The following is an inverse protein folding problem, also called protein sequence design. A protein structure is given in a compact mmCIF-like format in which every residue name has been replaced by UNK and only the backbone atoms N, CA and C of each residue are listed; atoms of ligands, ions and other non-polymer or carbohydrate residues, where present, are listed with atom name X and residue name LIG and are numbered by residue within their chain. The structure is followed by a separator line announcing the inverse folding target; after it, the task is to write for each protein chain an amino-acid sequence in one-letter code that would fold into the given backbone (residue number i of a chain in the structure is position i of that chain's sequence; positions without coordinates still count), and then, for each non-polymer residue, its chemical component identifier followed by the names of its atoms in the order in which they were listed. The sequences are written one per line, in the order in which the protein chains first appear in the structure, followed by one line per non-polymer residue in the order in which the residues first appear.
data_IF_524771370686
#
_entry.id   IF_524771370686
#
_cell.length_a   1.000
_cell.length_b   1.000
_cell.length_c   1.000
_cell.angle_alpha   90.00
_cell.angle_beta   90.00
_cell.angle_gamma   90.00
#
_symmetry.space_group_name_H-M   'P 1'
#
loop_
_entity.id
_entity.type
_entity.pdbx_description
1 polymer ?
#
# COMPACT_ATOMS: atom_id res chain seq x y z
N UNK A 1 42.77 -25.39 9.48
CA UNK A 1 41.53 -26.51 9.36
C UNK A 1 41.07 -26.96 10.75
N UNK A 2 41.46 -26.75 12.13
CA UNK A 2 40.93 -27.20 13.41
C UNK A 2 40.22 -26.32 14.17
N UNK A 3 40.12 -25.21 13.88
CA UNK A 3 39.28 -23.73 14.68
C UNK A 3 38.04 -23.81 14.51
N UNK A 4 37.66 -24.18 12.93
CA UNK A 4 35.85 -24.33 12.31
C UNK A 4 35.37 -25.48 13.26
N UNK A 5 35.60 -26.26 14.22
CA UNK A 5 34.42 -27.77 14.43
C UNK A 5 34.34 -27.30 16.29
N UNK A 6 35.19 -26.11 16.90
CA UNK A 6 34.90 -25.98 18.01
C UNK A 6 33.36 -25.03 18.12
N UNK A 7 33.45 -24.33 16.63
CA UNK A 7 32.15 -23.02 16.92
C UNK A 7 30.89 -23.99 16.54
N UNK A 8 30.95 -25.24 15.72
CA UNK A 8 29.83 -26.29 15.70
C UNK A 8 29.44 -26.40 17.07
N UNK A 9 30.10 -26.66 17.78
CA UNK A 9 29.41 -27.27 19.09
C UNK A 9 29.26 -26.68 20.25
N UNK A 10 29.86 -25.39 20.29
CA UNK A 10 29.18 -24.07 21.04
C UNK A 10 27.55 -23.51 20.24
N UNK A 11 27.31 -23.50 19.20
CA UNK A 11 26.09 -23.40 18.48
C UNK A 11 25.07 -24.63 18.86
N UNK A 12 25.21 -26.10 18.87
CA UNK A 12 24.64 -27.06 19.26
C UNK A 12 24.15 -27.16 20.93
N UNK A 13 24.94 -26.45 21.47
CA UNK A 13 24.76 -26.39 23.27
C UNK A 13 24.16 -25.49 22.88
N UNK A 14 23.87 -23.67 22.52
CA UNK A 14 22.82 -23.02 22.50
C UNK A 14 21.68 -23.00 21.67
N UNK A 15 21.66 -24.10 21.18
CA UNK A 15 20.69 -24.46 20.66
C UNK A 15 19.96 -25.79 21.88
N UNK A 16 20.91 -26.50 22.22
CA UNK A 16 20.05 -27.52 22.83
C UNK A 16 19.40 -26.47 24.63
N UNK A 17 20.62 -25.35 25.22
CA UNK A 17 19.95 -24.27 25.85
C UNK A 17 18.65 -23.95 25.53
N UNK A 18 18.29 -23.46 24.61
CA UNK A 18 16.61 -23.26 24.33
C UNK A 18 16.09 -23.88 23.81
N UNK A 19 16.24 -25.63 24.03
CA UNK A 19 15.33 -26.54 23.75
C UNK A 19 15.07 -27.07 25.28
N UNK A 20 15.89 -26.52 26.61
CA UNK A 20 16.08 -27.19 27.78
C UNK A 20 15.39 -26.38 28.59
N UNK A 21 14.56 -24.83 28.36
CA UNK A 21 13.29 -24.19 28.68
C UNK A 21 12.01 -25.26 28.71
N UNK A 22 12.03 -25.71 27.76
CA UNK A 22 10.71 -26.19 27.62
C UNK A 22 10.38 -27.64 28.25
N UNK A 23 11.43 -27.89 28.68
CA UNK A 23 11.39 -29.63 30.08
C UNK A 23 11.49 -29.04 30.92
N UNK A 24 10.26 -28.23 32.07
CA UNK A 24 9.77 -28.30 32.86
C UNK A 24 8.65 -27.59 33.63
N UNK A 25 7.43 -28.14 32.91
CA UNK A 25 6.11 -28.10 33.44
C UNK A 25 5.15 -29.22 32.71
N UNK A 26 5.28 -30.25 34.18
CA UNK A 26 4.17 -30.87 33.72
C UNK A 26 2.56 -30.17 33.36
N UNK A 27 1.70 -30.34 32.53
CA UNK A 27 0.15 -30.14 32.39
C UNK A 27 -0.01 -28.94 32.14
N UNK A 28 0.39 -28.85 30.78
CA UNK A 28 -1.03 -27.80 29.93
C UNK A 28 -1.18 -27.86 28.41
N UNK A 29 -2.12 -28.41 28.05
CA UNK A 29 -2.55 -28.28 26.79
C UNK A 29 -1.72 -27.29 25.93
N UNK A 30 -0.80 -27.34 25.07
CA UNK A 30 0.22 -26.16 24.18
C UNK A 30 -0.68 -25.86 23.39
N UNK A 31 -1.20 -24.90 23.50
CA UNK A 31 -2.27 -24.67 22.36
C UNK A 31 -1.42 -24.01 21.20
N UNK A 32 -1.59 -25.13 20.13
CA UNK A 32 -0.73 -24.72 18.75
C UNK A 32 -1.29 -23.57 18.06
N UNK A 33 -0.69 -21.78 18.49
CA UNK A 33 -0.79 -21.28 18.11
C UNK A 33 -0.59 -21.09 16.36
N UNK A 34 -1.95 -20.81 15.82
CA UNK A 34 -1.66 -21.04 14.72
C UNK A 34 -1.67 -19.41 13.67
N UNK A 35 -0.57 -19.39 13.39
CA UNK A 35 -0.58 -17.91 12.80
C UNK A 35 -0.65 -17.76 11.05
N UNK A 36 -1.36 -16.97 10.83
CA UNK A 36 -1.96 -16.32 9.38
C UNK A 36 -1.51 -15.39 9.12
N UNK A 37 -1.32 -15.11 7.43
CA UNK A 37 -0.98 -14.21 6.64
C UNK A 37 -2.42 -12.95 7.12
N UNK A 38 -2.21 -12.11 6.85
CA UNK A 38 -3.35 -11.16 7.28
C UNK A 38 -3.28 -10.23 6.20
N UNK A 39 -4.10 -9.03 5.98
CA UNK A 39 -4.50 -8.59 4.87
C UNK A 39 -3.56 -7.14 5.00
N UNK A 40 -2.51 -7.01 4.70
CA UNK A 40 -1.46 -5.91 4.18
C UNK A 40 -2.09 -4.38 3.96
N UNK A 41 -1.94 -3.43 4.15
CA UNK A 41 -2.19 -2.16 3.70
C UNK A 41 -0.74 -1.59 2.62
N UNK A 42 0.36 -2.81 2.41
CA UNK A 42 1.57 -2.24 2.34
C UNK A 42 2.55 -2.12 1.10
N UNK A 43 2.85 -1.08 0.72
CA UNK A 43 4.22 -1.29 0.08
C UNK A 43 5.76 -1.09 0.54
N UNK A 44 6.70 -1.69 1.04
CA UNK A 44 8.03 -0.91 0.75
C UNK A 44 9.15 -1.11 -0.58
N UNK A 45 9.65 -0.27 -1.09
CA UNK A 45 10.88 -0.43 -1.30
C UNK A 45 11.92 -1.71 -1.59
N UNK A 46 11.81 -2.45 -2.50
CA UNK A 46 12.98 -3.07 -2.37
C UNK A 46 13.96 -2.75 -3.66
N UNK A 47 15.19 -2.44 -3.57
CA UNK A 47 16.35 -2.30 -4.26
C UNK A 47 16.57 -3.58 -4.92
N UNK A 48 15.80 -3.68 -6.26
CA UNK A 48 16.15 -4.65 -7.31
C UNK A 48 15.99 -6.28 -7.17
N UNK A 49 15.13 -6.86 -7.67
CA UNK A 49 15.07 -8.26 -7.33
C UNK A 49 13.96 -8.80 -8.60
N UNK A 50 14.17 -10.01 -8.64
CA UNK A 50 13.96 -10.20 -10.36
C UNK A 50 12.54 -10.63 -10.50
N UNK A 51 11.87 -10.75 -11.99
CA UNK A 51 10.03 -10.84 -12.04
C UNK A 51 10.05 -11.66 -11.82
N UNK A 52 8.41 -11.77 -11.01
CA UNK A 52 7.73 -12.73 -11.48
C UNK A 52 6.13 -12.14 -12.23
N UNK A 53 5.94 -13.04 -12.70
CA UNK A 53 4.79 -12.96 -13.70
C UNK A 53 3.32 -13.71 -13.09
N UNK A 54 2.59 -12.85 -13.55
CA UNK A 54 1.10 -12.98 -14.00
C UNK A 54 0.15 -11.94 -13.34
N UNK A 55 -1.04 -11.61 -14.27
CA UNK A 55 -2.07 -11.57 -14.76
C UNK A 55 -1.81 -11.76 -16.30
N UNK A 56 -2.41 -11.83 -17.18
CA UNK A 56 -2.69 -12.41 -18.31
C UNK A 56 -2.40 -11.14 -18.90
N UNK A 57 -1.41 -10.52 -19.73
CA UNK A 57 -0.57 -9.23 -20.15
C UNK A 57 -0.01 -8.45 -19.48
N UNK A 58 -0.01 -8.55 -18.09
CA UNK A 58 1.14 -8.00 -17.28
C UNK A 58 2.36 -9.32 -17.10
N UNK A 59 3.66 -8.45 -17.25
CA UNK A 59 5.02 -9.01 -17.50
C UNK A 59 5.61 -8.93 -16.11
N UNK A 60 5.19 -7.55 -15.27
CA UNK A 60 5.58 -7.90 -13.76
C UNK A 60 4.32 -7.94 -12.69
N UNK A 61 4.39 -8.15 -11.51
CA UNK A 61 4.07 -8.08 -10.59
C UNK A 61 4.43 -7.67 -9.29
N UNK A 62 3.95 -7.37 -8.33
CA UNK A 62 4.66 -6.73 -6.89
C UNK A 62 5.05 -5.23 -7.51
N UNK A 63 4.85 -4.46 -6.54
CA UNK A 63 5.18 -3.37 -6.17
C UNK A 63 6.52 -2.54 -6.21
N UNK A 64 7.03 -1.44 -6.75
CA UNK A 64 8.05 -0.94 -7.24
C UNK A 64 8.55 0.54 -6.47
N UNK A 65 9.59 0.75 -6.37
CA UNK A 65 10.12 1.90 -5.99
C UNK A 65 10.28 2.77 -7.72
N UNK A 66 10.34 3.82 -7.83
CA UNK A 66 10.82 4.64 -9.24
C UNK A 66 12.18 5.19 -8.07
N UNK A 67 12.81 5.18 -6.72
CA UNK A 67 13.83 6.25 -6.66
C UNK A 67 14.48 4.99 -5.87
N UNK A 68 15.74 5.58 -5.39
CA UNK A 68 16.80 4.91 -4.13
C UNK A 68 16.71 5.16 -2.99
N UNK A 69 15.56 5.70 -2.32
CA UNK A 69 15.23 6.26 -0.83
C UNK A 69 16.24 7.32 -0.47
N UNK A 70 16.84 7.82 -1.19
CA UNK A 70 17.67 9.31 -0.85
C UNK A 70 16.74 10.44 -1.03
N UNK A 71 15.61 10.63 -0.33
CA UNK A 71 14.65 11.82 -0.61
C UNK A 71 15.00 13.43 -0.41
N UNK A 72 15.21 14.13 -1.23
CA UNK A 72 15.42 15.06 -1.60
C UNK A 72 14.66 16.54 -1.13
N UNK A 73 13.22 15.66 -0.64
CA UNK A 73 12.17 16.68 -0.72
C UNK A 73 11.14 16.01 0.60
N UNK A 74 10.06 17.01 1.25
CA UNK A 74 9.10 15.67 1.60
C UNK A 74 8.20 16.69 1.51
N UNK A 75 6.93 15.42 1.11
CA UNK A 75 5.18 15.61 1.01
C UNK A 75 4.84 16.59 2.08
N UNK A 76 5.16 16.78 3.40
CA UNK A 76 4.77 17.41 4.28
C UNK A 76 5.30 18.88 4.35
N UNK A 77 5.94 19.15 3.33
CA UNK A 77 6.80 20.62 3.12
C UNK A 77 5.67 21.34 2.63
N UNK A 78 4.21 20.89 1.18
CA UNK A 78 3.66 21.35 0.78
C UNK A 78 2.45 21.42 1.60
N UNK A 79 2.06 21.13 3.17
CA UNK A 79 1.34 21.54 3.74
C UNK A 79 1.61 22.42 4.99
N UNK A 80 0.44 23.38 5.90
CA UNK A 80 0.47 23.97 6.58
C UNK A 80 0.71 23.45 7.86
N UNK A 81 -0.51 22.21 7.93
CA UNK A 81 -0.23 21.61 9.12
C UNK A 81 -0.63 20.34 8.84
N UNK A 82 -0.01 19.39 9.92
CA UNK A 82 -0.49 17.76 9.93
C UNK A 82 -0.92 17.88 11.35
N UNK A 83 -1.84 17.03 11.62
CA UNK A 83 -3.23 16.69 12.99
C UNK A 83 -3.34 15.55 13.05
N UNK A 84 -3.24 14.60 14.24
CA UNK A 84 -4.20 13.89 14.74
C UNK A 84 -5.75 14.33 15.22
N UNK A 85 -6.85 13.71 14.96
CA UNK A 85 -8.13 13.76 15.15
C UNK A 85 -8.48 12.82 15.76
N UNK A 86 -9.64 12.73 16.43
CA UNK A 86 -10.75 11.94 17.25
C UNK A 86 -11.78 11.71 16.54
N UNK A 87 -11.69 10.74 15.32
CA UNK A 87 -13.11 10.53 14.43
C UNK A 87 -14.32 10.11 15.59
N UNK A 88 -15.35 10.38 15.08
CA UNK A 88 -16.58 10.15 16.29
C UNK A 88 -16.95 8.63 15.64
N UNK A 89 -16.81 8.34 14.44
CA UNK A 89 -17.27 7.11 14.19
C UNK A 89 -16.18 6.58 13.39
N UNK A 90 -15.31 6.50 13.97
CA UNK A 90 -13.70 5.71 13.46
C UNK A 90 -13.40 4.48 14.21
N UNK A 91 -12.84 3.83 13.73
CA UNK A 91 -12.36 2.22 13.99
C UNK A 91 -10.87 2.71 14.98
N UNK A 92 -11.07 3.26 15.82
CA UNK A 92 -10.08 4.08 16.73
C UNK A 92 -8.48 2.65 17.42
N UNK A 93 -9.57 1.31 17.45
CA UNK A 93 -8.89 0.12 17.88
C UNK A 93 -7.27 -0.44 16.67
N UNK A 94 -8.04 0.02 15.57
CA UNK A 94 -6.93 -0.24 13.97
C UNK A 94 -6.24 0.94 13.97
N UNK A 95 -6.67 2.07 13.67
CA UNK A 95 -6.70 3.29 13.38
C UNK A 95 -6.19 4.34 13.65
N UNK A 96 -5.20 5.28 13.37
CA UNK A 96 -5.02 6.63 14.21
C UNK A 96 -5.54 7.67 12.80
N UNK A 97 -6.39 8.71 13.20
CA UNK A 97 -6.65 9.60 12.11
C UNK A 97 -6.30 11.32 12.25
N UNK A 98 -5.62 11.63 11.04
CA UNK A 98 -4.94 12.33 10.39
C UNK A 98 -5.78 13.63 9.51
N UNK A 99 -5.40 14.58 9.72
CA UNK A 99 -5.76 16.04 8.83
C UNK A 99 -4.38 16.48 8.10
N UNK A 100 -4.30 16.84 7.09
CA UNK A 100 -3.06 17.54 6.29
C UNK A 100 -4.21 18.89 5.77
N UNK A 101 -3.69 19.89 6.13
CA UNK A 101 -4.61 21.18 6.05
C UNK A 101 -3.11 21.99 5.47
N UNK A 102 -4.16 22.53 4.26
CA UNK A 102 -3.58 23.88 3.64
C UNK A 102 -4.41 24.61 2.63
N UNK A 103 -4.05 25.49 2.71
CA UNK A 103 -5.05 26.98 2.57
C UNK A 103 -6.72 26.65 3.83
N UNK A 104 -7.53 26.82 2.67
CA UNK A 104 -9.06 26.58 3.64
C UNK A 104 -9.47 24.74 3.52
N UNK A 105 -8.73 24.18 2.13
CA UNK A 105 -8.61 22.90 2.03
C UNK A 105 -8.23 21.69 3.00
N UNK A 106 -8.71 20.57 3.27
CA UNK A 106 -8.05 19.42 4.21
C UNK A 106 -7.90 18.36 3.05
N UNK A 107 -6.96 17.22 3.48
CA UNK A 107 -7.05 15.90 3.25
C UNK A 107 -7.07 15.12 4.27
N UNK A 108 -8.04 14.28 4.80
CA UNK A 108 -7.92 13.31 5.64
C UNK A 108 -8.27 12.08 5.10
N UNK A 109 -6.93 11.76 6.16
CA UNK A 109 -6.31 9.94 5.71
C UNK A 109 -6.47 9.16 7.21
N UNK A 110 -6.42 8.31 7.29
CA UNK A 110 -6.37 6.93 8.20
C UNK A 110 -5.02 6.42 7.83
N UNK A 111 -4.51 5.90 9.19
CA UNK A 111 -3.08 5.37 9.77
C UNK A 111 -3.23 4.22 10.45
N UNK A 112 -3.21 2.91 9.66
CA UNK A 112 -3.38 1.33 10.48
C UNK A 112 -2.24 1.30 11.30
N UNK A 113 -2.65 1.04 12.50
CA UNK A 113 -1.18 0.27 13.60
C UNK A 113 -0.51 -0.36 13.11
N UNK A 114 0.69 -0.46 13.38
CA UNK A 114 1.47 -1.68 12.93
C UNK A 114 1.45 -2.98 13.87
N UNK A 115 0.99 -2.59 15.23
CA UNK A 115 0.12 -3.79 16.36
C UNK A 115 -1.80 -3.39 16.47
N UNK A 116 -2.30 -4.53 16.54
CA UNK A 116 -3.64 -4.23 16.79
C UNK A 116 -3.70 -5.27 17.22
N UNK A 117 -4.55 -5.24 18.67
CA UNK A 117 -5.50 -6.40 19.52
C UNK A 117 -6.38 -5.92 19.22
N UNK A 118 -7.21 -6.47 18.84
CA UNK A 118 -8.93 -6.56 18.45
C UNK A 118 -9.76 -7.53 18.41
N UNK A 119 -11.15 -7.77 19.26
CA UNK A 119 -11.83 -8.96 18.90
C UNK A 119 -12.79 -9.01 17.96
N UNK A 120 -12.40 -9.89 17.40
CA UNK A 120 -13.51 -10.29 15.57
C UNK A 120 -13.95 -11.59 15.90
N UNK A 121 -15.33 -11.93 15.92
CA UNK A 121 -16.61 -12.58 15.79
C UNK A 121 -16.24 -13.46 17.71
N UNK A 122 -16.00 -12.65 18.39
CA UNK A 122 -16.00 -12.86 20.17
C UNK A 122 -14.23 -13.56 20.42
N UNK A 123 -13.53 -13.63 19.35
CA UNK A 123 -11.70 -14.12 19.66
C UNK A 123 -11.12 -12.91 19.98
N UNK A 124 -10.20 -12.97 20.55
CA UNK A 124 -9.35 -12.15 20.83
C UNK A 124 -8.01 -11.90 20.04
N UNK A 125 -7.89 -11.28 18.82
CA UNK A 125 -6.50 -11.16 17.82
C UNK A 125 -5.60 -10.78 17.93
N UNK A 126 -4.06 -11.00 18.14
CA UNK A 126 -3.45 -10.04 17.59
C UNK A 126 -2.70 -10.25 16.00
N UNK A 127 -2.91 -8.79 15.80
CA UNK A 127 -2.41 -8.78 14.16
C UNK A 127 -0.90 -7.86 14.47
N UNK A 128 0.17 -8.23 13.95
CA UNK A 128 1.57 -7.30 13.70
C UNK A 128 1.80 -7.12 12.04
N UNK A 129 2.40 -5.86 12.15
CA UNK A 129 3.02 -5.88 10.85
C UNK A 129 5.16 -6.43 10.58
N UNK A 130 5.43 -6.88 10.00
CA UNK A 130 7.01 -7.05 10.11
C UNK A 130 7.68 -5.83 9.55
N UNK A 131 8.37 -6.28 10.44
CA UNK A 131 9.87 -5.38 10.27
C UNK A 131 10.78 -5.97 8.79
N UNK A 132 10.55 -6.91 8.77
CA UNK A 132 10.84 -7.04 7.29
C UNK A 132 10.56 -7.40 5.65
N UNK A 133 11.01 -6.65 5.00
CA UNK A 133 10.72 -6.52 3.47
C UNK A 133 9.98 -7.73 3.01
N UNK A 134 8.47 -8.04 3.10
CA UNK A 134 8.03 -6.89 1.96
C UNK A 134 6.97 -6.40 3.49
N UNK A 135 6.99 -6.19 4.80
CA UNK A 135 6.45 -5.84 5.99
C UNK A 135 4.80 -6.42 5.78
N UNK A 136 5.26 -7.66 5.64
CA UNK A 136 3.78 -8.83 5.89
C UNK A 136 3.41 -8.62 7.19
N UNK A 137 1.71 -8.75 7.04
CA UNK A 137 0.84 -8.44 8.20
C UNK A 137 0.69 -10.26 8.82
N UNK A 138 0.46 -10.44 10.37
CA UNK A 138 0.25 -11.66 10.84
C UNK A 138 -0.40 -11.72 11.78
N UNK A 139 -1.54 -12.51 11.66
CA UNK A 139 -2.88 -12.57 12.71
C UNK A 139 -2.60 -13.87 13.43
N UNK A 140 -3.10 -13.78 14.32
CA UNK A 140 -3.19 -14.75 15.54
C UNK A 140 -4.15 -14.26 16.41
N UNK A 141 -5.23 -15.69 16.74
CA UNK A 141 -5.83 -15.89 18.14
C UNK A 141 -5.00 -16.07 19.41
N UNK A 142 -5.33 -15.21 20.43
CA UNK A 142 -4.24 -15.24 21.43
C UNK A 142 -5.11 -15.07 22.83
N UNK A 143 -6.04 -16.23 22.31
CA UNK A 143 -7.29 -16.71 23.88
C UNK A 143 -6.01 -16.99 25.10
N UNK A 144 -5.79 -17.06 25.94
CA UNK A 144 -5.50 -17.50 27.07
C UNK A 144 -3.70 -17.03 27.58
N UNK A 145 -3.63 -16.15 26.13
CA UNK A 145 -2.22 -16.07 26.86
C UNK A 145 -1.96 -14.71 27.98
N UNK A 146 -1.30 -14.66 28.86
CA UNK A 146 -0.48 -13.74 29.38
C UNK A 146 0.11 -12.22 28.81
N UNK A 147 0.38 -11.06 29.23
CA UNK A 147 0.98 -10.20 28.46
C UNK A 147 2.53 -10.05 28.26
N UNK A 148 3.10 -10.90 28.93
CA UNK A 148 4.40 -11.06 28.97
C UNK A 148 4.57 -12.28 27.39
N UNK A 149 3.42 -13.16 27.02
CA UNK A 149 3.42 -14.01 26.24
C UNK A 149 3.28 -12.76 25.25
N UNK A 150 2.20 -12.45 24.74
CA UNK A 150 1.96 -11.24 23.82
C UNK A 150 3.19 -10.15 23.27
N UNK A 151 3.89 -9.90 23.88
CA UNK A 151 4.88 -9.35 24.42
C UNK A 151 6.09 -10.15 23.29
N UNK A 152 6.79 -11.39 24.31
CA UNK A 152 7.02 -12.13 23.23
C UNK A 152 7.09 -12.32 21.76
N UNK A 153 5.50 -12.89 21.58
CA UNK A 153 4.88 -13.49 20.24
C UNK A 153 4.82 -11.69 19.31
N UNK A 154 4.43 -10.85 19.70
CA UNK A 154 4.68 -9.16 19.02
C UNK A 154 5.86 -9.31 18.39
N UNK A 155 7.04 -9.41 19.18
CA UNK A 155 8.47 -9.13 18.56
C UNK A 155 9.13 -10.33 17.87
N UNK A 156 8.51 -11.52 17.92
CA UNK A 156 8.57 -12.72 17.15
C UNK A 156 8.22 -12.36 15.84
N UNK A 157 6.52 -11.96 15.96
CA UNK A 157 5.74 -11.74 14.78
C UNK A 157 6.80 -10.37 13.57
N UNK A 158 7.05 -9.18 14.57
CA UNK A 158 7.71 -8.56 13.81
C UNK A 158 9.03 -8.84 13.01
N UNK A 159 9.49 -10.23 13.58
CA UNK A 159 10.76 -10.99 12.35
C UNK A 159 10.39 -11.87 11.53
N UNK A 160 9.28 -11.99 11.47
CA UNK A 160 8.78 -13.11 10.22
C UNK A 160 8.82 -12.49 9.09
N UNK A 161 8.96 -13.55 7.42
CA UNK A 161 8.98 -13.24 6.86
C UNK A 161 8.48 -14.60 6.12
N UNK A 162 7.87 -14.43 4.72
CA UNK A 162 7.20 -15.07 3.93
C UNK A 162 7.57 -14.93 2.69
N UNK A 163 6.91 -14.16 1.78
CA UNK A 163 7.11 -14.44 0.53
C UNK A 163 7.65 -12.98 0.44
N UNK A 164 8.79 -13.20 -1.15
CA UNK A 164 9.60 -11.83 -1.19
C UNK A 164 8.70 -10.83 -2.14
N UNK A 165 7.75 -11.25 -2.12
CA UNK A 165 6.83 -10.00 -3.07
C UNK A 165 5.55 -10.10 -2.15
N UNK A 166 4.58 -8.65 -1.79
CA UNK A 166 3.43 -8.92 -1.60
C UNK A 166 2.26 -9.28 -2.16
N UNK A 167 1.81 -10.14 -1.76
CA UNK A 167 0.43 -10.56 -3.44
C UNK A 167 -0.65 -10.24 -2.71
N UNK A 168 -0.93 -9.48 -1.50
CA UNK A 168 -2.41 -8.69 -1.23
C UNK A 168 -2.01 -7.43 -0.53
N UNK A 169 -2.37 -6.55 -0.76
CA UNK A 169 -2.41 -4.81 -0.20
C UNK A 169 -3.67 -4.13 -0.33
N UNK A 170 -3.88 -3.23 1.14
CA UNK A 170 -4.84 -2.67 1.18
C UNK A 170 -4.84 -1.02 0.61
N UNK A 171 -3.95 -0.44 -0.02
CA UNK A 171 -3.13 0.65 0.01
C UNK A 171 -4.44 1.02 -1.30
N UNK A 172 -4.79 2.13 -1.40
CA UNK A 172 -5.58 2.72 -2.34
C UNK A 172 -4.88 2.78 -3.75
N UNK A 173 -5.79 2.49 -4.81
CA UNK A 173 -4.58 2.74 -6.38
C UNK A 173 -4.56 4.13 -6.54
N UNK A 174 -5.20 5.30 -5.87
CA UNK A 174 -4.55 6.70 -6.31
C UNK A 174 -3.44 6.73 -5.49
N UNK A 175 -3.32 6.19 -3.98
CA UNK A 175 -2.36 6.68 -3.55
C UNK A 175 -0.99 5.72 -3.69
N UNK A 176 -1.48 4.46 -4.35
CA UNK A 176 -0.28 4.11 -4.84
C UNK A 176 -0.20 5.20 -6.21
N UNK A 177 -0.50 5.22 -6.96
CA UNK A 177 0.09 6.08 -8.42
C UNK A 177 0.46 7.41 -7.62
N UNK A 178 -0.07 7.95 -6.77
CA UNK A 178 0.75 9.37 -5.97
C UNK A 178 2.03 8.55 -5.45
N UNK A 179 2.20 7.68 -4.84
CA UNK A 179 3.26 7.14 -4.13
C UNK A 179 4.66 6.88 -4.96
N UNK A 180 4.07 6.31 -6.68
CA UNK A 180 5.06 6.49 -7.56
C UNK A 180 5.56 7.33 -7.97
N UNK A 181 4.47 8.43 -8.02
CA UNK A 181 4.98 9.56 -8.69
C UNK A 181 5.85 10.77 -7.84
N UNK A 182 5.62 10.54 -6.69
CA UNK A 182 6.72 11.56 -5.52
C UNK A 182 7.99 10.57 -5.69
N UNK A 183 7.74 9.38 -5.05
CA UNK A 183 9.25 8.66 -5.19
C UNK A 183 9.91 8.63 -6.41
N UNK A 184 9.51 8.84 -7.93
CA UNK A 184 10.61 9.04 -9.05
C UNK A 184 10.49 10.53 -8.87
N UNK A 185 9.93 11.54 -8.57
CA UNK A 185 10.58 13.11 -8.43
C UNK A 185 11.85 12.96 -6.86
N UNK A 186 11.71 11.86 -6.28
CA UNK A 186 12.50 12.35 -5.01
C UNK A 186 11.77 12.80 -3.69
N UNK A 187 10.73 12.74 -3.89
CA UNK A 187 9.83 13.63 -2.83
C UNK A 187 9.45 12.62 -1.78
N UNK A 188 9.85 12.46 -0.61
CA UNK A 188 9.18 11.62 0.81
C UNK A 188 7.85 11.89 0.77
N UNK A 189 7.03 10.56 0.26
CA UNK A 189 5.27 10.77 0.54
C UNK A 189 4.80 10.49 1.96
N UNK A 190 5.84 9.96 3.21
CA UNK A 190 5.64 10.36 4.30
C UNK A 190 5.45 11.57 5.21
N UNK A 191 4.55 11.43 5.88
CA UNK A 191 3.75 10.28 6.84
C UNK A 191 2.09 10.31 6.14
N UNK A 192 1.63 11.24 4.80
CA UNK A 192 0.57 11.16 4.52
C UNK A 192 -0.16 10.52 3.43
N UNK A 193 1.52 10.16 2.70
CA UNK A 193 1.09 8.82 1.83
C UNK A 193 1.70 7.55 2.16
N UNK A 194 1.52 6.96 2.68
CA UNK A 194 2.40 5.45 3.42
C UNK A 194 1.61 4.64 3.02
N UNK A 195 2.65 3.14 2.99
CA UNK A 195 2.05 1.46 3.08
C UNK A 195 0.63 1.43 4.28
N UNK A 196 0.64 2.42 5.03
CA UNK A 196 -0.28 2.20 5.92
C UNK A 196 -1.94 3.44 6.10
N UNK A 197 -1.23 4.26 5.03
CA UNK A 197 -2.70 5.13 5.17
C UNK A 197 -3.45 4.91 3.59
N UNK A 198 -4.40 5.40 4.06
CA UNK A 198 -5.87 5.81 3.11
C UNK A 198 -6.21 6.75 3.56
N UNK A 199 -7.21 7.76 2.33
CA UNK A 199 -8.01 8.61 2.42
C UNK A 199 -9.37 8.63 3.24
N UNK A 200 -9.89 9.20 4.14
CA UNK A 200 -11.25 8.78 4.49
C UNK A 200 -12.23 9.73 3.97
N UNK A 201 -11.82 10.43 2.80
CA UNK A 201 -13.27 11.69 2.60
C UNK A 201 -12.52 11.73 1.13
N UNK A 202 -13.25 11.05 0.05
CA UNK A 202 -13.39 11.39 -1.82
C UNK A 202 -13.21 12.64 -2.08
N UNK A 203 -14.33 13.51 -1.48
CA UNK A 203 -14.14 14.80 -1.88
C UNK A 203 -13.23 15.62 -1.57
N UNK A 204 -12.53 15.63 -0.87
CA UNK A 204 -11.11 16.30 -0.78
C UNK A 204 -10.23 15.84 -2.11
N UNK A 205 -10.27 14.97 -2.43
CA UNK A 205 -9.17 14.26 -3.66
C UNK A 205 -8.93 15.19 -4.65
N UNK A 206 -10.25 16.03 -5.22
CA UNK A 206 -9.87 17.25 -6.36
C UNK A 206 -8.68 18.31 -5.51
N UNK A 207 -8.90 18.93 -4.63
CA UNK A 207 -9.02 19.91 -4.05
C UNK A 207 -6.79 19.30 -3.58
N UNK A 208 -6.93 18.34 -3.09
CA UNK A 208 -5.83 17.34 -2.58
C UNK A 208 -4.81 17.81 -3.65
N UNK A 209 -5.51 16.98 -4.89
CA UNK A 209 -4.43 16.76 -6.12
C UNK A 209 -4.22 18.42 -7.26
N UNK A 210 -4.95 19.10 -6.95
CA UNK A 210 -5.07 20.65 -7.51
C UNK A 210 -3.76 21.46 -6.43
N UNK A 211 -3.78 20.75 -5.42
CA UNK A 211 -2.77 21.94 -4.15
C UNK A 211 -0.92 21.29 -4.85
N UNK A 212 -0.97 19.67 -4.95
CA UNK A 212 0.66 19.14 -4.72
C UNK A 212 0.58 19.02 -6.46
N UNK A 213 -0.03 19.23 -7.29
CA UNK A 213 0.00 18.91 -8.62
C UNK A 213 -0.53 19.37 -9.67
N UNK A 214 0.13 19.96 -10.79
CA UNK A 214 -0.39 20.14 -11.85
C UNK A 214 -0.91 19.11 -13.17
N UNK A 215 -2.78 19.81 -13.20
CA UNK A 215 -3.51 19.26 -14.86
C UNK A 215 -3.03 19.51 -15.79
N UNK A 216 -2.08 18.68 -17.09
CA UNK A 216 -1.81 19.33 -18.22
C UNK A 216 -2.56 18.23 -19.32
N UNK A 217 -3.21 17.80 -18.63
CA UNK A 217 -4.83 17.06 -19.94
C UNK A 217 -5.85 16.14 -19.18
N UNK A 218 -6.82 16.11 -19.89
CA UNK A 218 -8.30 15.82 -19.82
C UNK A 218 -8.52 14.61 -21.37
N UNK A 219 -8.94 13.66 -20.84
CA UNK A 219 -8.83 12.81 -22.37
C UNK A 219 -10.02 12.08 -22.06
N UNK A 220 -11.16 11.85 -23.05
CA UNK A 220 -12.20 10.88 -22.57
C UNK A 220 -11.87 9.71 -22.47
N UNK A 221 -12.25 8.65 -21.10
CA UNK A 221 -12.02 7.35 -20.72
C UNK A 221 -12.48 6.41 -21.72
N UNK A 222 -11.17 6.37 -23.16
CA UNK A 222 -11.39 5.25 -23.99
C UNK A 222 -9.86 5.10 -24.81
N UNK A 223 -9.53 3.55 -24.80
CA UNK A 223 -8.41 3.61 -25.41
C UNK A 223 -7.91 3.97 -26.55
N UNK A 224 -8.79 4.29 -27.69
CA UNK A 224 -8.63 4.60 -29.01
C UNK A 224 -8.20 6.21 -28.84
N UNK A 225 -8.75 6.22 -27.97
CA UNK A 225 -8.38 8.62 -27.60
C UNK A 225 -6.74 8.45 -27.12
N UNK A 226 -6.53 7.20 -25.85
CA UNK A 226 -5.14 7.14 -24.95
C UNK A 226 -4.32 6.64 -25.84
N UNK A 227 -4.44 5.85 -26.90
CA UNK A 227 -3.36 5.08 -27.54
C UNK A 227 -2.70 5.94 -28.47
N UNK A 228 -3.59 7.25 -28.77
CA UNK A 228 -2.88 8.56 -29.53
C UNK A 228 -2.24 9.55 -29.09
N UNK A 229 -2.73 9.79 -27.48
CA UNK A 229 -2.47 10.99 -26.58
C UNK A 229 -1.02 10.99 -26.43
N UNK A 230 -0.38 12.28 -26.47
CA UNK A 230 0.67 12.72 -26.00
C UNK A 230 1.05 12.38 -24.57
N UNK A 231 1.31 12.02 -23.76
CA UNK A 231 1.72 11.37 -22.41
C UNK A 231 2.37 12.60 -21.75
N UNK A 232 2.42 13.33 -20.35
CA UNK A 232 4.03 13.81 -20.05
C UNK A 232 5.04 12.89 -20.04
N UNK A 233 6.28 13.06 -19.64
CA UNK A 233 6.66 12.64 -18.83
C UNK A 233 6.90 11.84 -17.38
N UNK A 234 6.34 11.05 -17.15
CA UNK A 234 6.27 10.60 -15.52
C UNK A 234 4.78 11.20 -14.81
N UNK A 235 3.50 10.52 -15.20
CA UNK A 235 2.19 11.51 -15.28
C UNK A 235 1.30 10.34 -14.34
N UNK A 236 0.49 10.77 -13.68
CA UNK A 236 -0.63 10.07 -12.83
C UNK A 236 -1.81 10.33 -13.65
N UNK A 237 -2.38 9.40 -14.42
CA UNK A 237 -3.45 9.54 -15.01
C UNK A 237 -4.88 8.85 -14.13
N UNK A 238 -5.47 9.75 -14.06
CA UNK A 238 -6.90 9.59 -12.66
C UNK A 238 -8.03 9.70 -13.36
N UNK A 239 -8.86 8.86 -13.28
CA UNK A 239 -10.45 8.09 -13.81
C UNK A 239 -11.48 8.80 -13.33
N UNK A 240 -11.78 9.29 -13.60
CA UNK A 240 -12.95 10.27 -12.64
C UNK A 240 -14.21 9.80 -14.06
N UNK A 241 -15.37 10.00 -12.56
CA UNK A 241 -16.34 9.33 -13.42
C UNK A 241 -17.25 10.75 -13.58
N UNK A 242 -18.49 10.40 -14.28
CA UNK A 242 -19.70 11.51 -14.56
C UNK A 242 -20.16 12.55 -13.38
N UNK A 243 -19.73 12.32 -12.33
CA UNK A 243 -20.09 12.67 -10.96
C UNK A 243 -19.03 13.44 -10.65
N UNK A 244 -17.39 13.60 -11.19
CA UNK A 244 -16.14 13.90 -10.87
C UNK A 244 -15.50 13.14 -9.47
N UNK A 245 -16.03 12.32 -9.35
CA UNK A 245 -15.51 11.61 -8.29
C UNK A 245 -13.74 10.90 -8.98
N UNK A 246 -13.02 10.36 -7.78
CA UNK A 246 -11.88 9.84 -8.98
C UNK A 246 -12.24 8.35 -7.88
N UNK A 247 -11.94 7.30 -9.40
CA UNK A 247 -12.51 6.09 -9.20
C UNK A 247 -11.50 5.06 -9.21
N UNK A 248 -10.34 5.24 -9.96
CA UNK A 248 -9.02 4.85 -9.72
C UNK A 248 -7.49 6.29 -10.70
N UNK A 249 -6.65 5.52 -10.37
CA UNK A 249 -5.22 5.75 -10.65
C UNK A 249 -4.15 4.94 -11.17
N UNK A 250 -3.20 5.36 -11.81
CA UNK A 250 -2.21 4.69 -12.86
C UNK A 250 -1.08 6.27 -12.86
N UNK A 251 0.24 5.48 -12.41
CA UNK A 251 1.44 6.06 -12.96
C UNK A 251 2.13 5.66 -14.28
N UNK A 252 1.83 6.68 -14.99
CA UNK A 252 3.05 6.82 -16.49
C UNK A 252 4.21 6.53 -16.42
N UNK A 253 5.12 5.73 -16.91
CA UNK A 253 6.68 6.01 -17.17
C UNK A 253 6.82 6.37 -18.48
N UNK A 254 7.14 6.93 -19.04
CA UNK A 254 7.13 7.08 -21.10
C UNK A 254 8.67 6.59 -20.95
N UNK A 255 9.91 6.91 -19.86
CA UNK A 255 10.88 5.89 -21.15
C UNK A 255 10.69 4.53 -20.83
N UNK A 256 9.79 4.02 -20.12
CA UNK A 256 9.69 2.50 -20.44
C UNK A 256 8.64 1.90 -21.21
N UNK A 257 7.75 2.99 -21.43
CA UNK A 257 6.35 3.20 -21.90
C UNK A 257 5.08 2.10 -21.07
N UNK A 258 5.28 2.04 -19.46
CA UNK A 258 4.49 1.35 -18.83
C UNK A 258 4.05 2.01 -17.78
N UNK A 259 2.71 1.47 -17.51
CA UNK A 259 1.92 1.39 -16.59
C UNK A 259 1.51 0.73 -15.15
N UNK A 260 1.76 1.65 -14.40
CA UNK A 260 1.72 1.24 -13.11
C UNK A 260 0.07 1.06 -12.12
N UNK A 261 -0.23 0.16 -11.95
CA UNK A 261 -1.60 -0.03 -11.29
C UNK A 261 -1.71 -0.64 -10.20
N UNK A 262 -2.91 -0.49 -9.61
CA UNK A 262 -3.44 -1.47 -8.57
C UNK A 262 -4.97 -1.57 -8.28
N UNK A 263 -5.78 -3.06 -8.27
CA UNK A 263 -7.26 -2.76 -8.18
C UNK A 263 -7.28 -3.31 -6.80
N UNK A 264 -8.34 -2.09 -5.91
CA UNK A 264 -8.82 -2.77 -4.69
C UNK A 264 -7.64 -4.02 -3.55
N UNK A 265 -7.89 -5.25 -3.22
CA UNK A 265 -7.43 -6.10 -3.11
C UNK A 265 -5.76 -6.55 -3.51
N UNK A 266 -5.64 -6.59 -4.51
CA UNK A 266 -5.08 -7.06 -5.65
C UNK A 266 -3.08 -6.56 -5.65
N UNK A 267 -2.43 -7.27 -6.17
CA UNK A 267 -1.13 -6.41 -6.02
C UNK A 267 -1.15 -5.84 -7.30
N UNK A 268 -0.26 -4.84 -7.07
CA UNK A 268 0.50 -3.78 -7.77
C UNK A 268 0.64 -4.97 -9.47
N UNK A 269 0.38 -4.25 -10.32
CA UNK A 269 0.22 -4.44 -11.79
C UNK A 269 1.40 -3.80 -12.75
N UNK A 270 2.11 -3.90 -13.31
CA UNK A 270 2.86 -3.38 -14.62
C UNK A 270 2.07 -3.62 -15.70
N UNK A 271 2.01 -2.88 -16.35
CA UNK A 271 0.91 -3.19 -18.13
C UNK A 271 1.76 -2.37 -18.80
N UNK A 272 1.48 -2.93 -20.22
CA UNK A 272 2.87 -2.17 -21.26
C UNK A 272 1.92 -1.36 -22.47
N UNK A 273 0.39 -1.23 -22.21
CA UNK A 273 -0.72 -1.33 -22.52
C UNK A 273 -1.88 -0.75 -21.56
N UNK A 274 -2.54 0.56 -21.49
CA UNK A 274 -3.38 1.15 -20.85
C UNK A 274 -5.10 0.41 -20.69
N UNK A 275 -4.96 -0.33 -22.08
CA UNK A 275 -6.62 -0.77 -22.43
C UNK A 275 -7.00 -1.94 -21.39
N UNK A 276 -6.19 -2.75 -20.71
CA UNK A 276 -6.94 -3.53 -19.55
C UNK A 276 -7.78 -2.42 -18.71
N UNK A 277 -6.67 -1.29 -17.90
CA UNK A 277 -7.67 -0.39 -17.06
C UNK A 277 -9.00 0.15 -17.70
N UNK A 278 -8.78 0.66 -19.05
CA UNK A 278 -9.93 1.40 -19.38
C UNK A 278 -11.05 0.75 -19.91
N UNK A 279 -10.75 -0.77 -19.80
CA UNK A 279 -11.85 -1.62 -20.21
C UNK A 279 -12.57 -2.18 -18.71
N UNK A 280 -11.53 -2.00 -17.70
CA UNK A 280 -12.55 -2.16 -16.56
C UNK A 280 -12.82 -1.14 -15.73
N UNK A 281 -12.42 0.07 -16.08
CA UNK A 281 -12.90 1.41 -15.14
C UNK A 281 -13.81 2.25 -16.25
N UNK A 282 -13.22 2.06 -16.94
CA UNK A 282 -14.05 3.42 -18.77
C UNK A 282 -15.51 2.85 -18.95
N UNK A 283 -16.54 3.58 -18.83
CA UNK A 283 -17.63 3.66 -19.83
C UNK A 283 -17.61 3.10 -21.20
N UNK A 284 -16.51 3.99 -22.02
CA UNK A 284 -16.52 3.59 -23.28
C UNK A 284 -16.18 2.14 -23.71
N UNK A 285 -15.69 1.68 -23.32
CA UNK A 285 -14.15 0.49 -23.22
C UNK A 285 -14.77 -0.90 -22.51
N UNK A 286 -15.80 -0.49 -21.35
CA UNK A 286 -16.38 -1.53 -20.60
C UNK A 286 -17.34 -2.61 -21.57
N UNK A 287 -16.71 -4.13 -21.47
CA UNK A 287 -17.71 -4.96 -22.31
C UNK A 287 -18.83 -5.14 -21.19
N UNK A 288 -19.22 -4.73 -19.53
CA UNK A 288 -20.50 -5.38 -18.74
C UNK A 288 -21.64 -4.49 -19.16
N UNK A 289 -22.14 -5.02 -19.22
CA UNK A 289 -23.94 -4.77 -19.53
C UNK A 289 -24.51 -3.85 -18.05
N UNK A 290 -24.66 -2.57 -18.56
CA UNK A 290 -24.56 -1.45 -16.98
C UNK A 290 -25.92 -0.76 -17.38
N UNK A 291 -27.03 0.15 -16.25
CA UNK A 291 -27.48 0.36 -16.65
C UNK A 291 -26.77 1.93 -16.81
N UNK A 292 -27.95 3.21 -17.35
CA UNK A 292 -27.28 4.01 -17.56
C UNK A 292 -26.81 4.79 -16.01
N UNK A 293 -26.96 4.43 -14.74
CA UNK A 293 -26.68 5.01 -13.64
C UNK A 293 -25.41 4.21 -13.20
N UNK A 294 -25.18 3.07 -13.65
CA UNK A 294 -23.82 2.02 -13.95
C UNK A 294 -22.80 2.72 -14.57
N UNK A 295 -22.92 3.36 -15.43
CA UNK A 295 -22.10 3.82 -16.48
C UNK A 295 -21.85 5.12 -16.11
N UNK A 296 -22.58 6.01 -15.25
CA UNK A 296 -22.40 6.82 -14.70
C UNK A 296 -21.07 6.89 -13.45
N UNK A 297 -20.96 5.36 -12.79
CA UNK A 297 -20.20 5.57 -11.65
C UNK A 297 -19.13 4.83 -12.46
N UNK A 298 -18.82 4.97 -13.99
CA UNK A 298 -17.45 4.54 -14.55
C UNK A 298 -16.87 6.05 -14.93
N UNK A 299 -16.01 5.54 -15.43
CA UNK A 299 -15.01 6.59 -15.57
C UNK A 299 -15.16 7.47 -16.94
N UNK A 300 -15.65 8.18 -17.08
CA UNK A 300 -16.10 8.84 -18.38
C UNK A 300 -14.93 9.52 -18.75
N UNK A 301 -13.82 10.23 -17.93
CA UNK A 301 -12.73 11.47 -18.03
C UNK A 301 -11.50 10.14 -17.16
N UNK A 302 -10.56 10.50 -18.17
CA UNK A 302 -8.77 10.70 -17.68
C UNK A 302 -8.60 12.24 -17.50
N UNK A 303 -8.23 12.60 -16.49
CA UNK A 303 -7.07 13.50 -15.88
C UNK A 303 -5.92 12.94 -15.83
N UNK A 304 -4.96 14.14 -16.59
CA UNK A 304 -3.49 13.71 -16.58
C UNK A 304 -2.96 14.87 -15.59
N UNK A 305 -1.77 14.11 -15.01
CA UNK A 305 -1.76 15.32 -13.38
C UNK A 305 -0.09 14.86 -13.45
N UNK A 306 0.82 16.06 -13.49
CA UNK A 306 2.47 15.99 -13.36
C UNK A 306 2.40 16.67 -11.69
N UNK A 307 3.73 16.58 -11.46
CA UNK A 307 4.07 17.23 -10.16
C UNK A 307 3.96 18.60 -10.50
N UNK A 308 3.78 19.37 -9.44
CA UNK A 308 3.83 20.77 -9.45
C UNK A 308 4.93 21.01 -9.60
N UNK A 309 5.55 21.94 -10.61
CA UNK A 309 7.15 22.64 -10.68
C UNK A 309 6.66 23.80 -9.69
N UNK A 310 7.82 23.88 -8.62
CA UNK A 310 8.10 25.40 -7.76
C UNK A 310 8.42 26.41 -8.95
N UNK A 311 7.56 27.16 -9.25
CA UNK A 311 8.05 29.03 -9.98
C UNK A 311 8.84 28.97 -9.27
N UNK A 312 10.58 28.76 -9.47
CA UNK A 312 11.28 29.59 -8.67
C UNK A 312 11.95 30.46 -9.14
#
# INVERSE_FOLDING_TARGET
MRQLKHYRRLLILLAMLSAVIFASAQDNHAQQLKIVEGITHSFVPKKTSPKVASLKGGKQMGVQSMFGGVYRDSLTRYFDKIEEYNRQTGNSIRFRYYRAIFGKDTLCYEERKEVVIDSVMGKRMLEVESQKAPYQRFEVEISGLKESEIIALIDSMRQMKTADILMNNGQTCIFYALNLLLDFHGINPAPIITRNTTFTDEDQLNAFFDHILTQKGNYPCKYSVLKKADLPDNCVLVFQNAYKKFIHAVFYRKDTGKYYTKNGWWPPIILNNIHPVTEAYGRYDTKEELSEYGLDLQADTILVYCIKEDEK
#
